data_IF_410264614183
#
_entry.id   IF_410264614183
#
_cell.length_a   1.000
_cell.length_b   1.000
_cell.length_c   1.000
_cell.angle_alpha   90.00
_cell.angle_beta   90.00
_cell.angle_gamma   90.00
#
_symmetry.space_group_name_H-M   'P 1'
#
loop_
_entity.id
_entity.type
_entity.pdbx_description
1 polymer ?
#
# COMPACT_ATOMS: atom_id res chain seq x y z
N UNK A 1 -15.01 16.48 17.44
CA UNK A 1 -13.77 16.34 17.88
C UNK A 1 -12.50 15.30 16.98
N UNK A 2 -13.01 14.55 16.07
CA UNK A 2 -12.43 13.92 15.36
C UNK A 2 -11.66 12.43 16.36
N UNK A 3 -12.34 12.12 17.12
CA UNK A 3 -12.08 10.84 18.03
C UNK A 3 -13.00 9.83 17.89
N UNK A 4 -14.28 10.29 17.01
CA UNK A 4 -15.20 8.81 16.44
C UNK A 4 -15.99 9.65 15.50
N UNK A 5 -16.12 8.06 14.69
CA UNK A 5 -16.24 8.09 13.49
C UNK A 5 -17.03 6.65 13.22
N UNK A 6 -18.50 6.87 13.03
CA UNK A 6 -19.49 6.22 12.12
C UNK A 6 -19.42 5.78 10.75
N UNK A 7 -18.85 4.68 10.41
CA UNK A 7 -19.21 3.97 9.00
C UNK A 7 -19.93 3.56 8.66
N UNK A 8 -20.52 4.32 7.53
CA UNK A 8 -22.12 3.48 6.75
C UNK A 8 -21.42 2.93 6.00
N UNK A 9 -21.56 1.52 5.47
CA UNK A 9 -21.74 0.83 3.59
C UNK A 9 -22.53 0.37 2.99
N UNK A 10 -22.46 0.98 1.82
CA UNK A 10 -22.82 0.43 0.91
C UNK A 10 -23.81 -0.79 0.44
N UNK A 11 -24.64 -0.94 0.71
CA UNK A 11 -25.36 -2.49 0.64
C UNK A 11 -25.62 -2.92 -0.46
N UNK A 12 -25.52 -4.50 -0.65
CA UNK A 12 -25.11 -5.19 -1.77
C UNK A 12 -24.47 -5.49 -2.45
N UNK A 13 -23.28 -5.36 -2.07
CA UNK A 13 -21.64 -5.64 -2.06
C UNK A 13 -21.51 -6.90 -1.90
N UNK A 14 -20.71 -7.38 -2.82
CA UNK A 14 -19.97 -9.28 -2.38
C UNK A 14 -18.98 -9.13 -3.20
N UNK A 15 -18.48 -10.24 -2.48
CA UNK A 15 -16.83 -10.77 -2.72
C UNK A 15 -16.82 -11.33 -4.23
N UNK A 16 -16.35 -11.69 -4.56
CA UNK A 16 -15.85 -12.31 -6.35
C UNK A 16 -16.16 -13.92 -5.57
N UNK A 17 -16.29 -14.64 -5.05
CA UNK A 17 -16.89 -15.95 -4.59
C UNK A 17 -18.43 -15.78 -4.11
N UNK A 18 -19.25 -14.85 -4.44
CA UNK A 18 -20.39 -14.40 -4.03
C UNK A 18 -21.25 -14.16 -2.34
N UNK A 19 -19.95 -14.33 -1.77
CA UNK A 19 -20.42 -13.64 -0.31
C UNK A 19 -20.59 -12.81 0.20
N UNK A 20 -21.14 -11.97 0.88
CA UNK A 20 -21.68 -10.51 0.63
C UNK A 20 -20.48 -10.01 1.86
N UNK A 21 -19.84 -8.54 1.17
CA UNK A 21 -19.59 -7.40 1.90
C UNK A 21 -20.15 -7.01 3.24
N UNK A 22 -19.82 -6.95 4.35
CA UNK A 22 -20.87 -6.36 5.40
C UNK A 22 -19.59 -5.64 6.39
N UNK A 23 -19.60 -4.94 7.48
CA UNK A 23 -19.38 -4.40 8.28
C UNK A 23 -18.51 -5.64 8.97
N UNK A 24 -18.80 -6.78 9.30
CA UNK A 24 -17.76 -7.63 9.77
C UNK A 24 -17.33 -8.15 9.09
N UNK A 25 -16.93 -7.63 7.99
CA UNK A 25 -16.04 -8.07 6.49
C UNK A 25 -14.48 -7.28 6.34
N UNK A 26 -14.54 -6.00 7.16
CA UNK A 26 -14.19 -5.11 7.65
C UNK A 26 -13.69 -4.92 9.19
N UNK A 27 -14.54 -5.08 9.93
CA UNK A 27 -13.73 -5.30 11.16
C UNK A 27 -12.73 -6.64 11.59
N UNK A 28 -13.26 -7.85 11.50
CA UNK A 28 -12.44 -9.13 11.37
C UNK A 28 -10.60 -8.87 10.69
N UNK A 29 -10.97 -7.92 9.18
CA UNK A 29 -9.98 -8.08 8.89
C UNK A 29 -8.51 -6.44 9.41
N UNK A 30 -9.33 -5.68 10.03
CA UNK A 30 -8.81 -4.50 10.75
C UNK A 30 -7.87 -5.43 12.11
N UNK A 31 -8.86 -5.85 12.71
CA UNK A 31 -8.80 -7.16 13.84
C UNK A 31 -7.32 -7.57 13.82
N UNK A 32 -7.75 -8.43 12.61
CA UNK A 32 -6.50 -9.38 12.20
C UNK A 32 -5.54 -8.91 11.76
N UNK A 33 -5.46 -7.68 10.92
CA UNK A 33 -4.03 -6.66 10.23
C UNK A 33 -3.58 -6.06 11.52
N UNK A 34 -4.20 -5.39 12.64
CA UNK A 34 -3.98 -4.66 14.24
C UNK A 34 -3.14 -5.92 14.94
N UNK A 35 -3.55 -6.50 14.84
CA UNK A 35 -2.72 -7.91 16.01
C UNK A 35 -1.30 -8.51 15.98
N UNK A 36 -0.64 -7.86 16.53
CA UNK A 36 0.74 -8.24 15.88
C UNK A 36 1.18 -9.86 16.01
N UNK A 37 0.65 -10.98 16.89
CA UNK A 37 0.34 -11.95 16.80
C UNK A 37 0.48 -12.61 15.28
N UNK A 38 -0.12 -11.94 14.17
CA UNK A 38 0.10 -12.33 12.91
C UNK A 38 0.74 -11.86 11.87
N UNK A 39 1.25 -10.82 12.37
CA UNK A 39 2.64 -10.72 11.88
C UNK A 39 2.43 -9.50 10.52
N UNK A 40 1.06 -9.01 10.29
CA UNK A 40 1.07 -8.07 9.45
C UNK A 40 1.74 -7.20 9.39
N UNK A 41 2.16 -6.77 7.86
CA UNK A 41 3.36 -5.36 7.37
C UNK A 41 2.27 -4.06 7.63
N UNK A 42 0.77 -4.14 7.62
CA UNK A 42 0.08 -3.54 7.83
C UNK A 42 -0.45 -2.92 8.78
N UNK A 43 -0.27 -3.32 9.97
CA UNK A 43 -0.39 -3.31 11.29
C UNK A 43 -0.59 -1.55 11.92
N UNK A 44 0.71 -1.17 11.38
CA UNK A 44 0.30 0.70 12.18
C UNK A 44 -0.30 1.23 11.16
N UNK A 45 -0.93 0.94 10.08
CA UNK A 45 -2.08 1.75 9.89
C UNK A 45 -2.99 2.06 11.18
N UNK A 46 -3.48 0.84 11.73
CA UNK A 46 -4.70 1.07 13.08
C UNK A 46 -4.42 1.15 14.09
N UNK A 47 -2.85 2.25 14.41
CA UNK A 47 -2.19 2.96 15.38
C UNK A 47 -3.28 4.22 16.09
N UNK A 48 -3.90 4.90 15.14
CA UNK A 48 -5.02 5.65 15.95
C UNK A 48 -6.51 4.85 16.84
N UNK A 49 -6.09 3.63 16.36
CA UNK A 49 -8.07 3.00 16.69
C UNK A 49 -7.69 2.68 18.90
N UNK A 50 -8.61 3.13 19.51
CA UNK A 50 -8.71 2.57 20.55
C UNK A 50 -8.07 0.98 20.68
N UNK A 51 -7.54 0.37 21.70
CA UNK A 51 -6.84 -0.89 21.94
C UNK A 51 -5.62 -1.35 21.15
N UNK A 52 -5.15 -0.22 20.11
CA UNK A 52 -4.08 -1.00 19.31
C UNK A 52 -2.76 -1.29 20.07
N UNK A 53 -2.66 -0.54 21.22
CA UNK A 53 -1.41 -0.76 21.94
C UNK A 53 -1.30 -2.02 22.67
N UNK A 54 -2.78 -2.50 23.52
CA UNK A 54 -2.68 -3.75 23.21
C UNK A 54 -2.63 -5.03 22.81
N UNK A 55 -2.79 -4.79 21.75
CA UNK A 55 -2.63 -5.59 20.67
C UNK A 55 -1.15 -5.68 20.13
N UNK A 56 -0.28 -4.88 20.75
CA UNK A 56 1.11 -4.88 20.22
C UNK A 56 2.17 -5.84 21.42
N UNK A 57 1.49 -6.28 22.98
CA UNK A 57 2.40 -6.80 23.85
C UNK A 57 3.00 -7.82 23.27
N UNK A 58 3.93 -8.09 23.76
CA UNK A 58 4.24 -9.93 23.73
C UNK A 58 3.01 -10.53 24.45
N UNK A 59 2.75 -11.66 23.54
CA UNK A 59 2.21 -12.67 24.11
C UNK A 59 0.53 -12.46 23.82
N UNK A 60 0.42 -11.75 22.89
CA UNK A 60 -1.25 -11.51 22.73
C UNK A 60 -1.81 -12.40 22.61
N UNK A 61 -3.06 -12.82 22.94
CA UNK A 61 -4.23 -13.46 22.17
C UNK A 61 -4.12 -13.36 20.75
N UNK A 62 -3.76 -14.23 18.94
CA UNK A 62 -4.20 -14.04 18.73
C UNK A 62 -5.78 -13.47 17.89
N UNK A 63 -6.62 -14.19 19.13
CA UNK A 63 -8.00 -13.73 18.47
C UNK A 63 -8.50 -12.22 19.38
N UNK A 64 -7.47 -11.51 20.20
CA UNK A 64 -7.71 -10.41 20.57
C UNK A 64 -7.94 -9.32 19.40
N UNK A 65 -9.11 -8.45 19.99
CA UNK A 65 -9.36 -7.32 18.90
C UNK A 65 -9.43 -6.13 19.32
N UNK A 66 -9.52 -5.39 18.43
CA UNK A 66 -9.31 -3.54 18.79
C UNK A 66 -10.95 -3.02 19.45
N UNK A 67 -10.54 -2.51 20.47
CA UNK A 67 -11.52 -2.15 22.26
C UNK A 67 -12.70 -0.51 20.81
N UNK A 68 -11.85 -0.21 19.65
CA UNK A 68 -12.44 0.83 19.35
C UNK A 68 -12.92 0.19 18.30
N UNK A 69 -13.45 -0.66 17.63
CA UNK A 69 -14.48 -1.31 16.65
C UNK A 69 -15.53 -2.16 17.41
N UNK A 70 -16.59 -1.00 16.91
CA UNK A 70 -18.42 -2.04 16.87
C UNK A 70 -18.67 -2.30 15.53
N UNK A 71 -19.01 -3.35 15.39
CA UNK A 71 -20.00 -3.62 14.16
C UNK A 71 -21.56 -3.59 15.04
N UNK A 72 -21.86 -2.21 14.85
CA UNK A 72 -23.60 -2.02 15.06
C UNK A 72 -24.77 -2.88 13.97
N UNK A 73 -24.52 -2.95 13.03
CA UNK A 73 -25.38 -3.97 12.00
C UNK A 73 -24.73 -3.99 10.74
N UNK A 74 -24.77 -4.97 9.70
CA UNK A 74 -24.08 -5.53 8.92
C UNK A 74 -23.41 -4.29 7.83
N UNK A 75 -23.91 -3.05 8.25
CA UNK A 75 -23.75 -1.96 7.29
C UNK A 75 -23.33 -0.29 8.04
N UNK A 76 -22.92 -0.70 9.14
CA UNK A 76 -23.01 -0.17 10.09
C UNK A 76 -21.87 0.05 11.01
N UNK A 77 -20.18 0.04 10.90
CA UNK A 77 -19.44 0.61 11.72
C UNK A 77 -18.85 1.60 12.61
N UNK A 78 -18.87 1.31 13.89
CA UNK A 78 -18.66 2.42 14.75
C UNK A 78 -16.66 2.57 15.29
N UNK A 79 -16.34 3.58 15.10
CA UNK A 79 -14.46 3.22 15.74
C UNK A 79 -14.61 4.48 16.21
N UNK A 80 -14.10 3.98 17.70
CA UNK A 80 -13.25 5.31 18.16
C UNK A 80 -11.56 5.24 18.34
N UNK A 81 -11.06 6.21 18.39
CA UNK A 81 -9.81 6.33 18.12
C UNK A 81 -9.14 7.15 19.50
N UNK A 82 -7.72 6.96 19.93
CA UNK A 82 -7.36 7.15 21.15
C UNK A 82 -6.96 8.68 21.44
N UNK A 83 -6.53 8.89 20.06
CA UNK A 83 -6.48 10.59 19.82
C UNK A 83 -6.87 11.00 18.75
N UNK A 84 -6.94 12.57 18.52
CA UNK A 84 -8.05 13.40 17.78
C UNK A 84 -7.23 13.13 16.17
N UNK A 85 -7.81 12.63 15.34
CA UNK A 85 -7.32 12.49 13.75
C UNK A 85 -8.22 12.58 12.48
N UNK A 86 -8.55 13.93 12.29
CA UNK A 86 -9.27 14.00 10.92
C UNK A 86 -8.92 13.61 9.89
N UNK A 87 -7.69 13.15 9.77
CA UNK A 87 -7.23 12.40 8.66
C UNK A 87 -7.89 10.46 8.36
N UNK A 88 -8.12 10.29 9.01
CA UNK A 88 -8.94 8.94 9.50
C UNK A 88 -9.39 8.49 8.02
N UNK A 89 -10.62 9.27 7.77
CA UNK A 89 -11.91 9.03 6.55
C UNK A 89 -11.19 8.66 5.34
N UNK A 90 -9.43 9.86 5.41
CA UNK A 90 -8.74 9.64 4.28
C UNK A 90 -7.40 8.36 4.04
N UNK A 91 -7.13 8.17 5.14
CA UNK A 91 -6.63 6.63 5.60
C UNK A 91 -7.41 5.28 5.41
N UNK A 92 -8.76 5.42 5.65
CA UNK A 92 -9.47 4.67 5.66
C UNK A 92 -10.02 3.80 4.28
N UNK A 93 -9.28 5.02 3.60
CA UNK A 93 -8.88 4.58 1.63
C UNK A 93 -8.39 3.61 0.95
N UNK A 94 -7.16 3.69 2.19
CA UNK A 94 -6.04 2.54 2.01
C UNK A 94 -6.18 1.50 1.84
N UNK A 95 -5.26 0.89 1.23
CA UNK A 95 -5.40 -0.99 0.89
C UNK A 95 -5.64 -1.68 2.22
N UNK A 96 -4.52 -1.06 3.31
CA UNK A 96 -5.04 -2.04 4.98
C UNK A 96 -6.32 -1.58 5.22
N UNK A 97 -7.30 -1.16 4.74
CA UNK A 97 -8.72 -1.42 5.57
C UNK A 97 -9.26 -1.91 4.73
N UNK A 98 -9.13 -2.46 3.89
CA UNK A 98 -9.89 -3.43 2.48
C UNK A 98 -10.35 -4.40 2.74
N UNK A 99 -11.49 -4.98 2.94
CA UNK A 99 -12.46 -5.88 3.70
C UNK A 99 -12.02 -7.31 3.09
N UNK A 100 -12.14 -8.44 4.28
CA UNK A 100 -11.62 -9.37 3.71
C UNK A 100 -12.92 -10.55 3.88
N UNK A 101 -13.15 -11.59 3.04
CA UNK A 101 -14.42 -12.54 3.48
C UNK A 101 -13.47 -13.75 4.53
N UNK A 102 -14.56 -14.01 5.26
CA UNK A 102 -14.55 -15.19 6.29
C UNK A 102 -13.36 -16.50 5.97
N UNK A 103 -13.26 -16.70 4.73
CA UNK A 103 -12.26 -17.59 4.42
C UNK A 103 -11.01 -17.34 4.50
N UNK A 104 -10.60 -16.00 4.52
CA UNK A 104 -8.88 -15.17 4.40
C UNK A 104 -8.90 -15.59 5.83
N UNK A 105 -9.87 -15.94 6.82
CA UNK A 105 -9.12 -16.13 8.11
C UNK A 105 -9.34 -17.43 8.69
N UNK A 106 -9.32 -18.41 7.79
CA UNK A 106 -9.78 -20.07 7.99
C UNK A 106 -8.59 -20.77 7.35
N UNK A 107 -7.57 -20.15 6.57
CA UNK A 107 -6.23 -20.69 5.96
C UNK A 107 -5.80 -19.39 5.04
N UNK A 108 -5.32 -18.77 5.85
CA UNK A 108 -4.88 -17.30 5.19
C UNK A 108 -3.62 -17.25 4.09
N UNK A 109 -2.65 -18.46 4.15
CA UNK A 109 -1.60 -18.96 3.36
C UNK A 109 -2.41 -19.40 2.21
N UNK A 110 -3.70 -20.33 1.90
CA UNK A 110 -4.18 -20.98 1.03
C UNK A 110 -4.82 -19.21 0.49
N UNK A 111 -5.44 -18.58 1.10
CA UNK A 111 -6.35 -17.50 0.71
C UNK A 111 -5.00 -16.35 -0.05
N UNK A 112 -4.16 -16.36 0.17
CA UNK A 112 -2.53 -15.95 -0.32
C UNK A 112 -2.27 -16.25 -1.79
N UNK A 113 -2.48 -17.68 -2.16
CA UNK A 113 -2.24 -18.42 -2.94
C UNK A 113 -4.01 -17.82 -4.04
N UNK A 114 -5.14 -17.52 -3.59
CA UNK A 114 -6.21 -17.64 -4.39
C UNK A 114 -7.02 -16.45 -3.70
N UNK A 115 -6.49 -15.10 -4.23
CA UNK A 115 -7.47 -14.38 -3.03
C UNK A 115 -9.02 -13.98 -3.58
N UNK A 116 -9.55 -13.49 -2.88
CA UNK A 116 -11.03 -13.31 -2.99
C UNK A 116 -11.41 -11.63 -2.63
N UNK A 117 -11.48 -11.11 -4.19
CA UNK A 117 -12.20 -9.70 -3.62
C UNK A 117 -13.19 -8.86 -4.13
N UNK A 118 -13.27 -7.96 -4.24
CA UNK A 118 -14.30 -7.01 -4.27
C UNK A 118 -14.31 -5.86 -5.27
N UNK A 119 -13.25 -5.87 -5.62
CA UNK A 119 -12.65 -4.93 -6.67
C UNK A 119 -12.93 -4.81 -8.07
N UNK A 120 -12.28 -4.63 -9.32
CA UNK A 120 -13.00 -4.35 -10.50
C UNK A 120 -12.50 -5.59 -11.27
N UNK A 121 -11.89 -6.44 -10.66
CA UNK A 121 -11.33 -7.20 -11.35
C UNK A 121 -10.68 -8.54 -10.76
N UNK A 122 -11.35 -9.81 -10.79
CA UNK A 122 -11.14 -10.97 -10.47
C UNK A 122 -10.15 -12.06 -10.15
N UNK A 123 -9.19 -12.12 -9.25
CA UNK A 123 -8.19 -13.23 -9.85
C UNK A 123 -8.85 -14.75 -10.15
N UNK A 124 -7.75 -14.73 -11.11
CA UNK A 124 -7.51 -16.49 -12.27
C UNK A 124 -6.34 -17.27 -11.54
N UNK A 125 -5.64 -16.96 -11.88
CA UNK A 125 -3.84 -17.40 -11.65
C UNK A 125 -2.61 -16.38 -10.81
N UNK A 126 -1.98 -17.59 -10.34
CA UNK A 126 -0.54 -17.04 -9.59
C UNK A 126 0.24 -18.02 -10.45
N UNK A 127 0.93 -17.47 -11.72
CA UNK A 127 2.47 -18.53 -11.92
C UNK A 127 3.64 -18.11 -11.05
N UNK A 128 4.18 -18.08 -10.08
CA UNK A 128 5.25 -18.03 -9.07
C UNK A 128 6.33 -17.47 -9.65
N UNK A 129 7.07 -16.31 -10.02
CA UNK A 129 8.15 -15.37 -10.52
C UNK A 129 8.09 -15.31 -11.91
N UNK A 130 6.47 -15.69 -12.57
CA UNK A 130 5.94 -15.26 -13.66
C UNK A 130 4.92 -14.28 -14.27
N UNK A 131 3.80 -14.42 -13.44
CA UNK A 131 2.30 -13.91 -13.69
C UNK A 131 1.07 -14.06 -12.66
N UNK A 132 0.61 -12.68 -12.54
CA UNK A 132 -0.61 -12.86 -12.19
C UNK A 132 -1.47 -12.30 -13.02
N UNK A 133 -2.40 -13.39 -13.47
CA UNK A 133 -3.78 -12.88 -14.29
C UNK A 133 -4.98 -12.43 -13.74
N UNK A 134 -5.54 -11.78 -14.21
CA UNK A 134 -6.58 -11.09 -13.52
C UNK A 134 -8.08 -10.93 -14.90
N UNK A 135 -9.15 -11.55 -14.34
CA UNK A 135 -10.12 -10.73 -15.73
C UNK A 135 -10.85 -9.67 -14.85
N UNK A 136 -11.95 -9.51 -16.00
CA UNK A 136 -12.85 -8.18 -15.12
C UNK A 136 -14.11 -8.74 -14.30
N UNK A 137 -14.28 -8.48 -13.69
CA UNK A 137 -15.16 -8.28 -12.42
C UNK A 137 -16.74 -7.79 -12.66
N UNK A 138 -17.74 -8.51 -13.68
CA UNK A 138 -18.91 -8.12 -14.13
C UNK A 138 -19.62 -7.13 -13.52
N UNK A 139 -19.44 -8.19 -11.64
CA UNK A 139 -21.12 -8.22 -10.55
C UNK A 139 -20.24 -6.12 -9.65
N UNK A 140 -19.25 -5.55 -9.84
CA UNK A 140 -18.69 -4.47 -9.39
C UNK A 140 -19.27 -3.76 -10.03
N UNK A 141 -20.20 -2.77 -8.75
CA UNK A 141 -20.88 -1.78 -8.48
C UNK A 141 -20.13 -0.38 -8.76
N UNK A 142 -18.91 -0.14 -8.52
CA UNK A 142 -18.04 0.88 -7.89
C UNK A 142 -18.41 1.70 -9.15
N UNK A 143 -17.31 2.90 -8.69
CA UNK A 143 -17.29 3.77 -9.81
C UNK A 143 -15.60 3.76 -10.35
N UNK A 144 -15.33 2.46 -10.29
CA UNK A 144 -13.56 2.00 -11.23
C UNK A 144 -13.97 1.04 -12.03
N UNK A 145 -15.01 0.70 -13.00
CA UNK A 145 -15.54 -0.01 -13.70
C UNK A 145 -14.07 -0.25 -14.83
N UNK A 146 -13.81 -1.93 -14.51
CA UNK A 146 -12.97 -2.18 -16.24
C UNK A 146 -13.44 -1.64 -16.86
N UNK A 147 -12.30 -1.00 -18.13
CA UNK A 147 -12.43 -0.74 -19.51
C UNK A 147 -12.15 -1.85 -20.24
N UNK A 148 -10.85 -2.57 -19.81
CA UNK A 148 -10.84 -4.04 -20.82
C UNK A 148 -10.82 -5.14 -19.85
N UNK A 149 -10.69 -6.01 -20.39
CA UNK A 149 -11.56 -7.62 -20.39
C UNK A 149 -10.50 -8.51 -19.09
N UNK A 150 -8.64 -8.19 -18.82
CA UNK A 150 -8.96 -8.33 -18.25
C UNK A 150 -6.98 -7.38 -17.55
N UNK A 151 -6.45 -7.92 -16.60
CA UNK A 151 -5.02 -7.73 -16.67
C UNK A 151 -4.05 -8.95 -16.80
N UNK A 152 -2.66 -8.89 -17.08
CA UNK A 152 -1.77 -9.96 -16.73
C UNK A 152 -0.60 -9.13 -16.03
N UNK A 153 0.38 -9.22 -15.01
CA UNK A 153 0.92 -9.05 -14.13
C UNK A 153 2.01 -9.29 -14.46
N UNK A 154 2.89 -9.21 -15.18
CA UNK A 154 4.51 -10.17 -15.63
C UNK A 154 5.26 -9.69 -14.43
N UNK A 155 6.40 -10.36 -14.00
CA UNK A 155 7.14 -10.41 -13.28
C UNK A 155 8.57 -10.47 -14.05
N UNK A 156 8.96 -9.46 -13.85
CA UNK A 156 10.68 -9.37 -14.29
C UNK A 156 11.81 -9.25 -13.06
N UNK A 157 12.54 -9.77 -12.97
CA UNK A 157 14.08 -9.11 -12.58
C UNK A 157 15.14 -8.48 -12.42
N UNK A 158 14.43 -7.77 -14.01
CA UNK A 158 15.23 -6.87 -14.47
C UNK A 158 14.48 -5.24 -15.19
N UNK A 159 14.73 -4.23 -15.03
CA UNK A 159 14.06 -3.13 -15.12
C UNK A 159 14.54 -3.32 -16.78
N UNK A 160 15.60 -3.54 -17.36
CA UNK A 160 15.89 -3.72 -18.49
C UNK A 160 15.23 -4.08 -19.84
N UNK A 161 14.77 -5.59 -19.07
CA UNK A 161 14.05 -6.66 -19.80
C UNK A 161 12.63 -6.37 -20.11
N UNK A 162 11.73 -5.65 -18.47
CA UNK A 162 10.29 -5.55 -19.06
C UNK A 162 10.31 -3.66 -19.89
N UNK A 163 11.59 -2.81 -19.58
CA UNK A 163 11.95 -2.01 -20.46
C UNK A 163 11.80 -2.50 -22.67
N UNK A 164 12.62 -3.20 -22.71
CA UNK A 164 12.89 -4.19 -23.82
C UNK A 164 10.92 -4.40 -24.61
N UNK A 165 10.43 -4.80 -23.10
CA UNK A 165 9.18 -5.77 -23.48
C UNK A 165 8.28 -5.10 -23.97
N UNK A 166 8.38 -3.49 -22.99
CA UNK A 166 7.79 -2.45 -23.38
C UNK A 166 7.63 -2.41 -24.74
N UNK A 167 9.08 -1.35 -25.04
CA UNK A 167 9.35 -0.85 -26.77
C UNK A 167 8.65 -2.29 -27.69
N UNK A 168 9.34 -3.63 -27.07
CA UNK A 168 8.88 -4.71 -28.68
C UNK A 168 7.32 -4.88 -28.49
N UNK A 169 6.08 -4.18 -28.12
CA UNK A 169 4.73 -4.21 -27.66
C UNK A 169 4.08 -5.68 -26.98
N UNK A 170 5.80 -6.67 -26.27
CA UNK A 170 5.16 -7.54 -25.30
C UNK A 170 4.23 -7.16 -23.83
N UNK A 171 4.89 -6.19 -23.79
CA UNK A 171 3.90 -5.28 -22.58
C UNK A 171 3.57 -3.76 -22.64
N UNK A 172 2.82 -3.75 -21.99
CA UNK A 172 1.47 -2.45 -22.17
C UNK A 172 1.76 -0.90 -21.69
N UNK A 173 2.33 -1.53 -20.27
CA UNK A 173 2.65 -0.44 -19.20
C UNK A 173 4.04 -0.96 -18.34
N UNK A 174 4.89 -0.25 -17.83
CA UNK A 174 5.75 -0.22 -16.80
C UNK A 174 5.63 1.33 -16.09
N UNK A 175 6.21 0.64 -14.92
CA UNK A 175 6.08 2.09 -13.76
C UNK A 175 7.29 2.02 -13.49
N UNK A 176 8.65 1.42 -13.66
CA UNK A 176 9.58 1.73 -13.79
C UNK A 176 10.48 1.96 -15.01
N UNK A 177 11.43 3.05 -15.25
CA UNK A 177 11.99 3.20 -16.47
C UNK A 177 13.61 2.96 -15.95
N UNK A 178 14.02 2.11 -16.82
CA UNK A 178 16.13 1.87 -16.28
C UNK A 178 16.77 2.80 -16.00
N UNK A 179 18.03 2.88 -15.60
CA UNK A 179 18.91 3.77 -15.57
C UNK A 179 19.90 3.87 -17.23
N UNK A 180 19.42 3.15 -17.75
CA UNK A 180 20.12 3.21 -19.40
C UNK A 180 19.24 3.49 -20.16
N UNK A 181 17.52 3.69 -19.68
CA UNK A 181 17.07 4.60 -20.68
C UNK A 181 16.24 6.16 -20.36
N UNK A 182 16.78 6.32 -18.94
CA UNK A 182 16.26 7.69 -18.20
C UNK A 182 16.80 9.33 -19.42
N UNK A 183 17.82 8.99 -20.11
CA UNK A 183 17.93 10.37 -21.03
C UNK A 183 16.89 10.14 -22.44
N UNK A 184 16.21 9.22 -22.86
CA UNK A 184 15.38 8.54 -24.02
C UNK A 184 14.53 8.53 -23.83
N UNK A 185 14.03 7.77 -22.36
CA UNK A 185 12.54 7.39 -22.50
C UNK A 185 11.36 8.35 -23.13
N UNK A 186 11.50 9.89 -22.65
CA UNK A 186 10.62 10.93 -23.11
C UNK A 186 10.27 11.52 -24.72
N UNK A 187 11.67 10.97 -25.31
CA UNK A 187 11.88 11.43 -26.88
C UNK A 187 11.19 10.12 -27.49
N UNK A 188 11.21 8.95 -26.63
CA UNK A 188 10.94 7.81 -27.94
C UNK A 188 9.35 8.10 -28.41
N UNK A 189 9.39 8.26 -29.13
CA UNK A 189 7.59 8.42 -29.96
C UNK A 189 6.83 7.12 -30.25
N UNK A 190 7.70 6.44 -29.99
CA UNK A 190 6.80 4.84 -29.91
C UNK A 190 6.53 4.13 -28.64
N UNK A 191 6.35 5.51 -27.52
CA UNK A 191 6.13 5.00 -26.18
C UNK A 191 5.30 6.52 -26.02
N UNK A 192 4.50 6.71 -25.00
CA UNK A 192 3.60 7.38 -24.07
C UNK A 192 4.21 7.43 -22.39
N UNK A 193 5.19 8.40 -22.77
CA UNK A 193 6.26 8.48 -21.78
C UNK A 193 5.35 9.82 -20.89
N UNK A 194 5.32 9.69 -19.22
CA UNK A 194 5.09 10.21 -18.37
C UNK A 194 6.31 10.37 -16.77
N UNK A 195 6.55 12.01 -16.66
CA UNK A 195 7.71 11.82 -15.13
C UNK A 195 6.58 13.03 -15.03
N UNK A 196 6.78 12.64 -13.96
CA UNK A 196 5.38 13.27 -13.33
C UNK A 196 5.91 14.30 -11.60
N UNK A 197 5.86 14.75 -10.84
CA UNK A 197 6.53 14.93 -9.57
C UNK A 197 5.38 13.78 -8.30
N UNK A 198 5.98 12.80 -7.84
CA UNK A 198 5.57 12.44 -7.07
C UNK A 198 5.63 12.48 -5.25
N UNK A 199 4.32 11.59 -4.85
CA UNK A 199 4.85 11.48 -3.35
C UNK A 199 5.93 10.58 -2.69
N UNK A 200 6.90 10.96 -3.24
CA UNK A 200 7.77 9.91 -2.34
C UNK A 200 9.25 10.64 -2.67
N UNK A 201 10.26 10.51 -1.69
CA UNK A 201 11.19 11.22 -1.34
C UNK A 201 11.83 10.18 -0.83
N UNK A 202 13.06 10.25 -2.02
CA UNK A 202 14.64 9.24 -1.73
C UNK A 202 15.63 9.74 -0.90
N UNK A 203 15.64 9.43 0.36
CA UNK A 203 16.12 9.61 1.85
C UNK A 203 17.34 8.94 2.11
N UNK A 204 18.30 8.96 3.26
CA UNK A 204 19.09 8.42 3.81
C UNK A 204 18.97 8.56 5.17
N UNK A 205 18.36 7.80 6.53
CA UNK A 205 18.64 7.95 7.14
C UNK A 205 19.63 7.56 8.49
N UNK A 206 20.26 8.49 9.20
CA UNK A 206 20.93 8.15 10.54
C UNK A 206 20.53 7.86 11.40
N UNK A 207 20.88 6.51 12.08
CA UNK A 207 20.11 6.65 13.18
C UNK A 207 20.68 7.65 14.64
N UNK A 208 19.73 7.80 15.41
CA UNK A 208 20.52 8.43 16.60
C UNK A 208 21.05 7.62 17.68
N UNK A 209 20.49 6.43 17.61
CA UNK A 209 21.35 5.92 18.62
C UNK A 209 22.98 4.72 18.09
N UNK A 210 23.27 5.53 17.03
CA UNK A 210 25.11 5.47 16.47
C UNK A 210 25.48 6.48 17.45
N UNK A 211 26.96 5.99 17.89
CA UNK A 211 27.71 6.32 18.27
C UNK A 211 28.14 7.97 17.82
N UNK A 212 28.09 9.13 18.33
CA UNK A 212 28.63 10.79 17.79
C UNK A 212 27.18 11.05 16.97
N UNK A 213 26.09 10.80 17.05
CA UNK A 213 24.89 11.13 15.68
C UNK A 213 23.03 11.02 17.15
N UNK A 214 24.03 11.35 18.18
CA UNK A 214 22.86 11.10 19.17
C UNK A 214 21.90 12.30 19.21
N UNK A 215 20.19 12.72 20.25
CA UNK A 215 19.91 13.64 19.81
C UNK A 215 20.57 14.82 21.08
N UNK A 216 21.90 15.31 20.56
CA UNK A 216 22.47 15.96 21.01
C UNK A 216 23.42 17.21 19.99
N UNK A 217 23.98 18.37 20.40
CA UNK A 217 24.65 19.16 19.41
C UNK A 217 25.70 18.72 18.74
N UNK A 218 26.40 17.67 19.29
CA UNK A 218 27.47 16.97 18.66
C UNK A 218 26.72 16.54 17.31
N UNK A 219 25.89 15.86 17.96
CA UNK A 219 24.75 14.67 16.58
C UNK A 219 24.35 15.22 15.86
N UNK A 220 23.64 16.85 16.44
CA UNK A 220 22.72 17.69 15.26
C UNK A 220 24.34 18.32 14.15
N UNK A 221 25.13 18.43 14.49
CA UNK A 221 25.80 19.37 13.80
C UNK A 221 26.23 18.44 12.71
N UNK A 222 26.46 16.86 13.05
CA UNK A 222 27.57 16.04 12.23
C UNK A 222 26.23 15.49 11.47
N UNK A 223 25.14 15.48 11.57
CA UNK A 223 24.12 15.18 10.53
C UNK A 223 24.25 16.22 9.04
N UNK A 224 23.92 17.60 9.65
CA UNK A 224 23.84 18.64 8.98
C UNK A 224 25.17 18.67 7.88
N UNK A 225 26.46 18.71 8.51
CA UNK A 225 27.58 18.57 7.80
C UNK A 225 27.31 17.64 6.83
N UNK A 226 26.87 16.10 6.75
CA UNK A 226 26.72 15.24 6.30
C UNK A 226 25.60 15.86 5.06
N UNK A 227 24.08 16.12 5.26
CA UNK A 227 23.01 16.84 4.82
C UNK A 227 23.84 17.84 3.84
N UNK A 228 24.69 18.96 4.05
CA UNK A 228 25.33 20.00 3.27
C UNK A 228 26.55 19.48 2.35
N UNK A 229 27.22 18.46 2.77
CA UNK A 229 28.07 17.56 1.62
C UNK A 229 27.50 17.33 0.09
N UNK A 230 26.04 16.70 0.51
CA UNK A 230 25.75 16.12 -0.62
C UNK A 230 24.91 17.12 -1.53
N UNK A 231 25.61 17.23 -2.72
CA UNK A 231 25.14 18.11 -4.09
C UNK A 231 24.01 17.46 -4.63
N UNK A 232 22.82 17.66 -3.95
CA UNK A 232 21.36 17.02 -4.52
C UNK A 232 21.24 17.37 -6.33
N UNK A 233 21.40 18.79 -6.35
CA UNK A 233 21.67 19.54 -7.36
C UNK A 233 22.13 18.46 -8.62
N UNK A 234 23.56 18.33 -8.72
CA UNK A 234 24.13 17.49 -9.26
C UNK A 234 24.14 16.16 -9.12
N UNK A 235 23.66 15.56 -8.70
CA UNK A 235 22.76 14.18 -8.21
C UNK A 235 21.64 14.39 -9.14
N UNK A 236 20.80 14.99 -8.93
CA UNK A 236 19.42 15.30 -9.38
C UNK A 236 19.76 15.13 -11.40
N UNK A 237 20.58 15.56 -11.88
CA UNK A 237 21.00 16.17 -13.06
C UNK A 237 22.07 15.06 -13.19
N UNK A 238 23.05 14.49 -12.91
CA UNK A 238 23.94 13.63 -13.50
C UNK A 238 23.56 12.10 -13.38
N UNK A 239 22.84 12.09 -12.08
CA UNK A 239 22.43 10.69 -11.93
C UNK A 239 21.07 10.22 -12.23
N UNK A 240 20.09 11.26 -11.87
CA UNK A 240 19.08 11.12 -12.26
C UNK A 240 18.60 11.68 -13.75
N UNK A 241 19.24 12.36 -14.07
CA UNK A 241 19.00 13.09 -15.74
C UNK A 241 18.00 13.79 -15.86
N UNK A 242 17.71 14.27 -14.69
CA UNK A 242 16.68 16.00 -14.21
C UNK A 242 15.30 15.06 -14.47
N UNK A 243 15.21 13.33 -14.35
CA UNK A 243 14.17 13.20 -14.01
C UNK A 243 13.34 13.24 -12.38
N UNK A 244 14.53 13.41 -11.59
CA UNK A 244 14.04 13.94 -9.97
C UNK A 244 14.24 15.47 -9.89
N UNK A 245 13.39 15.74 -8.76
CA UNK A 245 14.08 16.85 -8.25
C UNK A 245 14.16 16.82 -7.12
N UNK A 246 15.61 17.84 -6.44
CA UNK A 246 16.22 17.70 -5.45
C UNK A 246 15.23 18.27 -4.08
N UNK A 247 14.77 17.47 -2.95
CA UNK A 247 14.25 17.95 -2.12
C UNK A 247 14.62 18.87 -0.98
N UNK A 248 13.70 19.79 -0.63
CA UNK A 248 14.19 20.43 0.53
C UNK A 248 13.13 20.19 1.59
N UNK A 249 13.87 20.58 2.80
CA UNK A 249 13.47 20.50 3.76
C UNK A 249 12.64 21.44 4.48
#
# INVERSE_FOLDING_TARGET
>A
NATHYVIKLKSGWKFTDGTPVTAHSFVNAWNYTANSANKQASASFFSTIEGYNDLQKPDVDPKATLSGLTVVDDNTIDVKLSQPDSAFPVKAGSHAYMPLPESAFKDPKKFGQHPVSNGPYKFVSWQHNHSIEMVKNPDYKGNRVAKNDGLNFKIYTSPDSAYADLRGGNLDFTNTIPDTALTSFQSDKSLKAYNEPGGNTLTFTIPEWLEHFGQNEEGNLRRQAISMSIDRKTVAEKIFHGTATPAVD
#
